data_IF_507731737604
#
_entry.id   IF_507731737604
#
_cell.length_a   1.000
_cell.length_b   1.000
_cell.length_c   1.000
_cell.angle_alpha   90.00
_cell.angle_beta   90.00
_cell.angle_gamma   90.00
#
_symmetry.space_group_name_H-M   'P 1'
#
loop_
_entity.id
_entity.type
_entity.pdbx_description
1 polymer ?
#
# COMPACT_ATOMS: atom_id res chain seq x y z
N UNK A 1 27.71 -9.18 -12.14
CA UNK A 1 27.32 -9.53 -11.61
C UNK A 1 27.39 -9.15 -9.94
N UNK A 2 27.16 -8.07 -9.73
CA UNK A 2 27.92 -7.58 -8.05
C UNK A 2 26.86 -8.19 -7.08
N UNK A 3 27.83 -8.90 -6.22
CA UNK A 3 27.00 -10.20 -4.93
C UNK A 3 26.95 -8.84 -3.70
N UNK A 4 25.30 -8.60 -3.96
CA UNK A 4 24.63 -7.76 -2.97
C UNK A 4 25.51 -7.53 -1.44
N UNK A 5 26.31 -6.35 -1.17
CA UNK A 5 26.88 -6.46 -0.28
C UNK A 5 25.84 -6.30 1.43
N UNK A 6 25.25 -7.36 1.67
CA UNK A 6 24.69 -7.50 3.01
C UNK A 6 25.22 -6.88 3.71
N UNK A 7 24.92 -5.82 4.49
CA UNK A 7 25.14 -5.07 5.59
C UNK A 7 24.52 -6.16 6.84
N UNK A 8 25.25 -6.05 7.78
CA UNK A 8 25.26 -6.75 9.28
C UNK A 8 24.89 -5.71 10.39
N UNK A 9 24.12 -5.50 10.89
CA UNK A 9 23.37 -4.98 11.97
C UNK A 9 23.38 -5.54 13.26
N UNK A 10 24.20 -5.47 13.91
CA UNK A 10 24.16 -6.25 15.41
C UNK A 10 23.19 -5.58 17.03
N UNK A 11 21.85 -5.83 17.16
CA UNK A 11 21.14 -5.47 17.98
C UNK A 11 21.12 -6.49 18.87
N UNK A 12 21.08 -6.10 20.46
CA UNK A 12 20.79 -7.56 21.39
C UNK A 12 20.02 -6.74 22.40
N UNK A 13 18.70 -7.30 22.47
CA UNK A 13 17.29 -7.19 23.46
C UNK A 13 17.38 -7.83 23.96
N UNK A 14 17.36 -7.35 25.51
CA UNK A 14 17.35 -8.19 26.49
C UNK A 14 15.56 -8.14 27.12
N UNK A 15 15.15 -9.37 27.19
CA UNK A 15 13.79 -9.32 27.84
C UNK A 15 13.56 -9.94 29.80
N UNK A 16 13.02 -9.02 30.31
CA UNK A 16 12.40 -9.03 31.52
C UNK A 16 11.32 -9.70 32.34
N UNK A 17 11.60 -11.34 31.63
CA UNK A 17 10.42 -12.10 32.07
C UNK A 17 9.82 -11.80 33.31
N UNK A 18 10.52 -11.47 34.34
CA UNK A 18 10.21 -11.13 36.00
C UNK A 18 8.97 -9.58 36.23
N UNK A 19 9.30 -9.17 35.02
CA UNK A 19 8.71 -7.82 35.31
C UNK A 19 7.60 -7.60 34.32
N UNK A 20 7.87 -8.14 33.03
CA UNK A 20 6.69 -8.16 31.88
C UNK A 20 5.87 -9.42 31.62
N UNK A 21 5.16 -9.71 31.56
CA UNK A 21 3.59 -11.33 30.99
C UNK A 21 4.51 -10.76 29.40
N UNK A 22 4.39 -9.68 28.64
CA UNK A 22 4.94 -9.52 27.79
C UNK A 22 5.78 -9.97 27.22
N UNK A 23 7.07 -9.62 27.80
CA UNK A 23 8.34 -10.43 27.51
C UNK A 23 8.41 -12.07 27.87
N UNK A 24 7.63 -12.83 29.23
CA UNK A 24 7.51 -13.31 29.65
C UNK A 24 6.94 -14.59 28.52
N UNK A 25 5.73 -14.24 27.86
CA UNK A 25 4.87 -14.81 26.73
C UNK A 25 5.92 -14.78 25.76
N UNK A 26 6.63 -13.37 25.16
CA UNK A 26 7.77 -13.50 24.18
C UNK A 26 8.60 -14.52 24.50
N UNK A 27 9.14 -14.92 25.71
CA UNK A 27 10.03 -15.93 25.54
C UNK A 27 9.78 -17.48 25.84
N UNK A 28 8.24 -17.75 26.04
CA UNK A 28 7.58 -19.30 25.39
C UNK A 28 7.43 -19.11 24.48
N UNK A 29 6.92 -18.15 23.33
CA UNK A 29 6.65 -18.23 22.06
C UNK A 29 8.30 -18.31 21.70
N UNK A 30 9.10 -17.74 21.19
CA UNK A 30 10.15 -17.73 21.29
C UNK A 30 11.23 -19.20 21.41
N UNK A 31 11.02 -19.86 22.67
CA UNK A 31 11.46 -20.82 22.39
C UNK A 31 10.53 -22.45 22.18
N UNK A 32 9.38 -22.02 22.20
CA UNK A 32 8.39 -22.99 21.38
C UNK A 32 8.88 -23.10 20.04
N UNK A 33 9.23 -21.89 19.27
CA UNK A 33 8.78 -21.76 17.75
C UNK A 33 10.73 -22.59 17.15
N UNK A 34 11.32 -22.01 18.44
CA UNK A 34 13.14 -22.46 18.14
C UNK A 34 13.07 -24.18 18.10
N UNK A 35 12.13 -24.81 19.44
CA UNK A 35 11.79 -26.07 19.52
C UNK A 35 11.06 -26.87 17.91
N UNK A 36 10.35 -26.55 17.62
CA UNK A 36 9.45 -26.70 16.47
C UNK A 36 10.50 -26.80 15.56
N UNK A 37 10.95 -26.18 15.06
CA UNK A 37 12.19 -25.70 14.11
C UNK A 37 13.46 -26.50 13.94
N UNK A 38 13.55 -26.91 15.15
CA UNK A 38 14.30 -28.34 15.44
C UNK A 38 14.04 -29.47 15.27
N UNK A 39 12.71 -29.64 15.85
CA UNK A 39 11.80 -30.71 15.73
C UNK A 39 11.50 -31.70 14.14
N UNK A 40 11.21 -30.22 13.28
CA UNK A 40 11.22 -30.29 12.14
C UNK A 40 11.69 -31.39 11.05
N UNK A 41 12.86 -31.84 11.65
CA UNK A 41 14.21 -32.65 10.73
C UNK A 41 15.14 -31.83 9.86
N UNK A 42 14.64 -30.13 9.70
CA UNK A 42 15.44 -30.04 8.47
C UNK A 42 17.16 -29.41 8.75
N UNK A 43 17.73 -29.17 8.04
CA UNK A 43 19.07 -29.68 8.03
C UNK A 43 20.15 -28.17 9.05
N UNK A 44 20.95 -27.96 9.85
CA UNK A 44 21.24 -27.12 11.02
C UNK A 44 21.64 -25.84 10.51
N UNK A 45 21.16 -25.43 9.39
CA UNK A 45 21.98 -24.51 8.45
C UNK A 45 20.10 -23.93 7.85
N UNK A 46 19.38 -24.09 7.66
CA UNK A 46 17.55 -24.07 7.39
C UNK A 46 17.37 -23.33 8.44
N UNK A 47 17.64 -24.41 9.75
CA UNK A 47 16.49 -23.65 11.08
C UNK A 47 17.85 -22.81 11.20
N UNK A 48 19.11 -22.24 11.20
CA UNK A 48 19.28 -21.27 11.35
C UNK A 48 19.06 -20.27 10.39
N UNK A 49 18.75 -20.34 9.21
CA UNK A 49 18.21 -19.32 8.27
C UNK A 49 17.18 -18.83 8.29
N UNK A 50 15.63 -19.77 8.43
CA UNK A 50 14.46 -19.64 9.39
C UNK A 50 14.47 -18.66 10.41
N UNK A 51 15.19 -18.86 11.57
CA UNK A 51 15.39 -18.39 12.35
C UNK A 51 15.52 -16.63 12.08
N UNK A 52 16.98 -16.63 11.77
CA UNK A 52 17.47 -15.37 11.46
C UNK A 52 15.88 -14.53 10.28
N UNK A 53 15.20 -15.19 9.10
CA UNK A 53 14.21 -14.68 8.69
C UNK A 53 13.40 -14.11 9.70
N UNK A 54 12.80 -14.80 10.35
CA UNK A 54 11.81 -14.41 11.56
C UNK A 54 12.17 -13.60 11.88
N UNK A 55 13.62 -12.97 12.73
CA UNK A 55 13.67 -12.45 13.98
C UNK A 55 13.95 -10.98 13.09
N UNK A 56 14.39 -11.00 11.58
CA UNK A 56 14.50 -9.95 10.61
C UNK A 56 13.38 -9.61 10.20
N UNK A 57 11.91 -10.11 10.14
CA UNK A 57 10.55 -9.81 9.68
C UNK A 57 10.02 -9.06 11.08
N UNK A 58 10.01 -9.82 12.46
CA UNK A 58 9.48 -9.16 13.64
C UNK A 58 10.38 -7.53 13.79
N UNK A 59 11.70 -7.95 13.54
CA UNK A 59 12.22 -6.14 13.83
C UNK A 59 12.06 -5.29 12.88
N UNK A 60 11.85 -5.86 11.56
CA UNK A 60 11.28 -4.93 10.29
C UNK A 60 9.54 -4.28 10.32
N UNK A 61 9.11 -4.79 10.74
CA UNK A 61 7.71 -4.93 11.42
C UNK A 61 7.40 -3.96 12.16
N UNK A 62 8.32 -4.51 13.49
CA UNK A 62 8.08 -3.54 14.60
C UNK A 62 8.47 -2.78 14.70
N UNK A 63 9.63 -2.07 13.33
CA UNK A 63 10.34 -0.81 13.20
C UNK A 63 9.43 0.00 12.36
N UNK A 64 8.64 -0.91 11.73
CA UNK A 64 7.67 -0.18 10.76
C UNK A 64 6.42 0.89 11.25
N UNK A 65 6.04 -0.16 12.33
CA UNK A 65 4.94 0.31 13.28
C UNK A 65 4.95 1.77 13.98
N UNK A 66 6.17 1.61 14.45
CA UNK A 66 7.16 2.41 15.14
C UNK A 66 7.08 3.34 14.11
N UNK A 67 7.87 3.96 13.29
CA UNK A 67 7.61 5.08 12.02
C UNK A 67 6.26 5.58 12.29
N UNK A 68 5.32 4.44 11.82
CA UNK A 68 4.03 5.05 11.64
C UNK A 68 3.25 6.20 12.74
N UNK A 69 3.48 5.31 14.10
CA UNK A 69 2.83 5.76 15.80
C UNK A 69 3.44 5.16 16.92
N UNK A 70 4.57 5.52 17.49
CA UNK A 70 5.38 4.67 18.58
C UNK A 70 4.18 4.02 19.70
N UNK A 71 3.11 4.60 19.62
CA UNK A 71 2.10 4.47 20.82
C UNK A 71 1.60 3.09 20.29
N UNK A 72 1.20 3.32 19.03
CA UNK A 72 0.46 1.85 18.52
C UNK A 72 1.52 0.52 18.16
N UNK A 73 2.87 1.03 18.05
CA UNK A 73 4.07 -0.19 18.51
C UNK A 73 3.81 -0.62 19.71
N UNK A 74 4.03 0.42 20.84
CA UNK A 74 3.87 0.01 22.23
C UNK A 74 2.75 -0.87 23.01
N UNK A 75 1.49 -0.17 22.46
CA UNK A 75 0.44 -1.40 22.47
C UNK A 75 0.23 -2.57 21.75
N UNK A 76 0.50 -2.60 20.81
CA UNK A 76 0.99 -3.94 19.90
C UNK A 76 2.09 -5.06 20.44
N UNK A 77 3.05 -4.40 21.06
CA UNK A 77 3.71 -5.19 21.82
C UNK A 77 3.80 -5.53 22.96
N UNK A 78 2.57 -4.70 24.02
CA UNK A 78 1.68 -5.30 25.42
C UNK A 78 1.07 -6.05 25.03
N UNK A 79 0.09 -6.16 24.04
CA UNK A 79 -0.99 -7.20 23.76
C UNK A 79 -0.77 -8.88 23.55
N UNK A 80 0.85 -8.53 23.90
CA UNK A 80 1.13 -9.92 23.74
C UNK A 80 1.27 -10.58 24.78
N UNK A 81 1.41 -9.32 26.20
CA UNK A 81 0.86 -9.90 27.50
C UNK A 81 -0.35 -10.76 27.57
N UNK A 82 -1.13 -10.33 26.88
CA UNK A 82 -2.76 -10.35 27.03
C UNK A 82 -3.41 -12.07 26.95
N UNK A 83 -4.42 -12.54 27.36
CA UNK A 83 -4.75 -13.81 27.14
C UNK A 83 -5.87 -14.05 26.25
N UNK A 84 -5.79 -15.19 25.38
CA UNK A 84 -6.95 -14.85 24.16
C UNK A 84 -6.98 -14.02 23.32
N UNK A 85 -6.31 -13.02 23.09
CA UNK A 85 -6.43 -11.78 22.62
C UNK A 85 -6.49 -12.20 20.66
N UNK A 86 -8.05 -11.94 20.45
CA UNK A 86 -8.21 -12.03 18.89
C UNK A 86 -7.74 -11.21 18.06
N UNK A 87 -7.31 -11.08 16.69
CA UNK A 87 -6.67 -9.83 15.80
C UNK A 87 -8.59 -8.88 15.43
N UNK A 88 -9.22 -9.15 15.71
CA UNK A 88 -10.86 -8.18 15.79
C UNK A 88 -10.50 -7.32 17.34
N UNK A 89 -10.52 -8.27 17.87
CA UNK A 89 -10.68 -7.70 19.38
C UNK A 89 -8.80 -6.31 19.72
N UNK A 90 -8.20 -6.81 19.20
CA UNK A 90 -6.74 -5.61 19.06
C UNK A 90 -7.05 -4.24 18.15
N UNK A 91 -7.77 -5.02 17.31
CA UNK A 91 -8.31 -3.89 16.12
C UNK A 91 -9.42 -2.68 16.48
N UNK A 92 -10.48 -3.32 17.64
CA UNK A 92 -11.66 -2.73 18.33
C UNK A 92 -10.62 -1.65 19.39
N UNK A 93 -9.67 -2.14 19.97
CA UNK A 93 -8.74 -1.41 21.26
C UNK A 93 -7.79 -0.63 20.55
N UNK A 94 -7.53 -0.57 19.44
CA UNK A 94 -6.77 0.19 18.92
C UNK A 94 -7.25 1.55 18.15
N UNK A 95 -8.55 0.98 17.86
CA UNK A 95 -9.54 1.95 17.02
C UNK A 95 -9.91 3.05 18.49
N UNK A 96 -10.98 2.36 19.41
CA UNK A 96 -11.19 2.90 20.88
C UNK A 96 -9.98 3.98 21.01
N UNK A 97 -8.94 3.24 21.21
CA UNK A 97 -7.35 4.18 21.54
C UNK A 97 -6.90 5.57 20.53
N UNK A 98 -7.67 5.39 19.39
CA UNK A 98 -7.82 6.60 18.64
C UNK A 98 -5.96 6.09 18.02
N UNK A 99 -5.32 5.29 17.57
CA UNK A 99 -4.29 4.77 17.35
C UNK A 99 -4.61 3.80 15.80
N UNK A 100 -5.47 3.57 15.22
CA UNK A 100 -5.63 3.19 14.15
C UNK A 100 -7.18 4.21 13.57
N UNK A 101 -6.93 4.36 12.45
CA UNK A 101 -8.37 5.57 11.42
C UNK A 101 -9.44 4.35 12.37
N UNK A 102 -10.45 5.07 12.79
CA UNK A 102 -12.09 4.49 12.15
C UNK A 102 -13.01 4.56 10.49
N UNK A 103 -11.67 4.15 9.76
CA UNK A 103 -12.22 3.38 8.78
C UNK A 103 -12.41 1.93 8.62
N UNK A 104 -12.85 1.15 8.90
CA UNK A 104 -13.25 0.10 8.33
C UNK A 104 -14.45 -0.31 7.29
N UNK A 105 -13.23 0.09 5.88
CA UNK A 105 -13.96 -0.19 4.39
C UNK A 105 -13.66 -1.74 4.64
N UNK A 106 -14.99 -2.86 5.11
CA UNK A 106 -15.04 -3.87 4.68
C UNK A 106 -15.19 -3.71 3.53
N UNK A 107 -14.14 -4.49 3.13
CA UNK A 107 -14.48 -3.91 1.25
C UNK A 107 -14.75 -3.13 0.46
N UNK A 108 -14.14 -2.76 -0.36
CA UNK A 108 -14.49 -1.48 -1.47
C UNK A 108 -16.43 -2.27 -2.00
N UNK A 109 -17.18 -1.96 -1.80
CA UNK A 109 -18.46 -2.24 -2.02
C UNK A 109 -18.77 -1.22 -1.59
N UNK A 110 -18.35 0.04 -2.85
CA UNK A 110 -18.71 1.82 -3.35
C UNK A 110 -20.28 1.32 -3.56
N UNK A 111 -20.73 1.42 -2.66
CA UNK A 111 -22.48 1.77 -2.76
C UNK A 111 -22.22 3.46 -2.61
N UNK A 112 -22.14 4.01 -3.73
CA UNK A 112 -22.80 4.80 -3.70
C UNK A 112 -24.52 4.90 -4.53
N UNK A 113 -24.96 4.21 -3.74
CA UNK A 113 -26.51 3.55 -4.03
C UNK A 113 -27.15 4.66 -3.53
N UNK A 114 -26.43 6.20 -3.07
CA UNK A 114 -27.50 7.24 -2.60
C UNK A 114 -27.89 7.94 -3.78
N UNK A 115 -28.68 6.99 -5.20
CA UNK A 115 -29.53 7.71 -5.73
C UNK A 115 -31.11 7.83 -4.96
N UNK A 116 -31.23 9.16 -4.67
CA UNK A 116 -32.76 9.34 -4.31
C UNK A 116 -33.83 8.95 -4.93
N UNK A 117 -34.93 8.75 -4.35
CA UNK A 117 -36.16 7.93 -5.10
C UNK A 117 -36.50 9.18 -6.21
N UNK A 118 -36.82 10.36 -5.78
CA UNK A 118 -36.82 11.46 -6.97
C UNK A 118 -36.09 11.13 -8.23
N UNK A 119 -34.87 11.00 -8.02
CA UNK A 119 -33.85 10.56 -9.14
C UNK A 119 -34.01 8.84 -10.22
N UNK A 120 -34.73 8.39 -9.25
CA UNK A 120 -34.84 7.26 -9.74
C UNK A 120 -36.25 7.19 -10.59
N UNK A 121 -37.18 7.71 -10.20
CA UNK A 121 -38.46 8.21 -10.56
C UNK A 121 -38.35 8.99 -12.07
N UNK A 122 -37.16 9.80 -11.88
CA UNK A 122 -36.94 10.84 -12.98
C UNK A 122 -36.07 10.01 -14.44
N UNK A 123 -35.33 8.74 -14.12
CA UNK A 123 -34.47 8.45 -14.73
C UNK A 123 -36.12 7.39 -15.47
N UNK A 124 -36.87 6.65 -14.73
CA UNK A 124 -37.87 5.85 -14.90
C UNK A 124 -38.47 6.45 -16.10
N UNK A 125 -39.09 7.76 -15.65
CA UNK A 125 -40.05 8.50 -16.81
C UNK A 125 -39.87 9.05 -17.85
N UNK A 126 -37.81 9.21 -17.73
CA UNK A 126 -36.67 9.21 -19.21
C UNK A 126 -37.43 7.89 -19.90
N UNK A 127 -36.94 6.78 -18.99
CA UNK A 127 -37.44 5.39 -19.68
C UNK A 127 -38.54 5.51 -20.36
N UNK A 128 -39.46 5.33 -19.71
CA UNK A 128 -40.99 5.05 -20.15
C UNK A 128 -41.18 6.45 -21.59
N UNK A 129 -40.66 7.69 -21.42
CA UNK A 129 -41.24 8.30 -22.67
C UNK A 129 -39.94 8.52 -23.82
N UNK A 130 -38.88 7.30 -23.95
CA UNK A 130 -38.58 6.97 -25.09
C UNK A 130 -38.96 5.61 -25.24
N UNK A 131 -39.31 4.61 -24.65
CA UNK A 131 -40.57 3.24 -24.62
C UNK A 131 -41.97 3.62 -25.43
N UNK A 132 -42.46 4.62 -24.79
CA UNK A 132 -43.56 4.67 -25.64
C UNK A 132 -43.85 5.25 -27.08
N UNK A 133 -42.68 5.86 -27.48
CA UNK A 133 -42.58 5.80 -29.15
C UNK A 133 -42.81 4.31 -29.80
N UNK A 134 -43.00 3.10 -28.82
CA UNK A 134 -43.11 2.27 -30.17
C UNK A 134 -44.42 1.38 -28.87
N UNK A 135 -45.35 2.01 -29.05
CA UNK A 135 -46.85 1.19 -28.85
C UNK A 135 -48.33 1.61 -29.34
N UNK A 136 -48.84 1.44 -30.36
CA UNK A 136 -50.21 1.35 -30.84
C UNK A 136 -50.30 0.37 -31.92
N UNK A 137 -50.54 -0.78 -31.35
CA UNK A 137 -51.36 -1.59 -31.08
C UNK A 137 -51.17 -2.92 -30.44
N UNK A 138 -52.00 -3.91 -29.56
CA UNK A 138 -52.56 -5.23 -29.28
C UNK A 138 -53.17 -5.89 -30.58
N UNK A 139 -53.39 -7.22 -30.43
CA UNK A 139 -52.84 -8.47 -29.57
C UNK A 139 -53.05 -9.54 -30.33
N UNK A 140 -52.49 -10.01 -29.41
CA UNK A 140 -52.37 -12.22 -29.75
C UNK A 140 -51.84 -13.01 -30.87
N UNK A 141 -51.56 -14.15 -30.57
CA UNK A 141 -50.19 -14.24 -30.32
C UNK A 141 -49.72 -15.98 -31.40
N UNK A 142 -48.88 -16.06 -31.50
CA UNK A 142 -48.15 -17.27 -31.72
C UNK A 142 -46.26 -17.49 -31.66
N UNK A 143 -45.88 -18.09 -30.59
CA UNK A 143 -44.46 -19.23 -31.30
C UNK A 143 -43.44 -18.27 -31.35
N UNK A 144 -42.49 -18.42 -30.22
CA UNK A 144 -40.98 -18.53 -30.18
C UNK A 144 -40.89 -18.94 -31.66
N UNK A 145 -39.76 -17.85 -32.23
CA UNK A 145 -38.33 -18.14 -33.00
C UNK A 145 -37.46 -17.05 -33.10
N UNK A 146 -36.26 -17.44 -32.76
CA UNK A 146 -34.92 -16.87 -32.44
C UNK A 146 -34.81 -15.47 -33.83
N UNK A 147 -35.24 -14.52 -33.33
CA UNK A 147 -33.85 -13.28 -34.45
C UNK A 147 -33.60 -12.12 -33.37
N UNK A 148 -32.10 -12.39 -32.31
CA UNK A 148 -31.49 -11.46 -32.46
C UNK A 148 -31.15 -10.52 -33.69
N UNK A 149 -31.81 -9.74 -33.72
CA UNK A 149 -31.86 -8.48 -34.66
C UNK A 149 -31.33 -7.59 -34.05
N UNK A 150 -30.15 -6.65 -34.68
CA UNK A 150 -30.11 -5.17 -33.66
C UNK A 150 -31.01 -4.49 -34.24
N UNK A 151 -31.56 -3.78 -33.53
CA UNK A 151 -32.03 -2.30 -34.26
C UNK A 151 -32.05 -1.26 -32.97
N UNK A 152 -31.50 0.22 -32.97
CA UNK A 152 -31.53 0.95 -31.99
C UNK A 152 -30.66 1.93 -31.95
N UNK A 153 -29.17 1.96 -32.23
CA UNK A 153 -27.89 2.70 -31.64
C UNK A 153 -28.11 3.35 -32.93
N UNK A 154 -28.32 4.77 -33.11
CA UNK A 154 -28.04 5.85 -33.98
C UNK A 154 -27.36 5.69 -34.65
N UNK A 155 -27.17 5.67 -36.34
CA UNK A 155 -25.46 5.59 -36.66
C UNK A 155 -24.39 6.86 -36.03
N UNK A 156 -24.99 8.30 -35.68
CA UNK A 156 -24.59 9.03 -35.03
C UNK A 156 -23.82 8.45 -33.62
N UNK A 157 -24.69 7.89 -32.92
CA UNK A 157 -23.92 7.49 -31.49
C UNK A 157 -22.63 6.51 -31.85
N UNK A 158 -23.14 5.46 -32.82
CA UNK A 158 -21.59 4.92 -33.06
C UNK A 158 -20.60 5.31 -33.62
N UNK A 159 -20.93 6.70 -34.15
CA UNK A 159 -20.05 7.57 -35.21
C UNK A 159 -19.44 8.17 -33.78
N UNK A 160 -20.02 8.62 -32.80
CA UNK A 160 -19.30 9.23 -31.55
C UNK A 160 -18.83 8.32 -30.64
N UNK A 161 -19.34 6.97 -30.21
CA UNK A 161 -18.33 6.13 -29.80
C UNK A 161 -17.10 5.18 -30.36
N UNK A 162 -17.13 5.65 -32.07
CA UNK A 162 -16.07 4.96 -32.72
C UNK A 162 -14.98 6.08 -33.06
N UNK A 163 -15.26 7.63 -32.42
CA UNK A 163 -14.70 8.98 -32.58
C UNK A 163 -13.74 8.98 -30.96
N UNK A 164 -14.90 8.20 -29.85
CA UNK A 164 -14.01 8.60 -28.41
C UNK A 164 -12.86 7.55 -28.17
N UNK A 165 -13.24 6.09 -28.93
CA UNK A 165 -12.23 5.25 -28.95
C UNK A 165 -11.21 5.41 -29.27
N UNK A 166 -11.19 6.11 -30.84
CA UNK A 166 -9.49 6.83 -31.39
C UNK A 166 -9.13 7.18 -30.54
N UNK A 167 -9.90 8.30 -29.32
CA UNK A 167 -9.21 9.30 -29.35
C UNK A 167 -8.26 8.66 -27.71
N UNK A 168 -9.11 7.60 -27.01
CA UNK A 168 -8.54 7.15 -26.21
C UNK A 168 -7.39 6.00 -26.18
N UNK A 169 -7.63 5.41 -27.55
CA UNK A 169 -6.18 4.79 -28.38
C UNK A 169 -5.02 5.52 -28.59
N UNK A 170 -5.51 7.02 -28.83
CA UNK A 170 -4.24 8.18 -29.21
C UNK A 170 -3.85 8.33 -27.84
N UNK A 171 -4.49 8.57 -26.80
CA UNK A 171 -4.19 9.42 -25.20
C UNK A 171 -3.15 7.83 -25.07
N UNK A 172 -3.71 6.67 -24.69
CA UNK A 172 -2.87 5.88 -24.02
C UNK A 172 -1.06 5.58 -24.96
N UNK A 173 -0.81 5.54 -26.49
CA UNK A 173 -0.04 5.59 -26.88
C UNK A 173 0.85 6.40 -26.40
N UNK A 174 0.17 8.05 -26.18
CA UNK A 174 1.10 9.02 -25.52
C UNK A 174 1.64 8.87 -24.05
N UNK A 175 0.87 8.50 -23.63
CA UNK A 175 0.89 8.15 -22.32
C UNK A 175 2.49 7.23 -22.12
N UNK A 176 2.08 5.74 -23.09
CA UNK A 176 3.09 4.79 -23.31
C UNK A 176 4.79 4.94 -23.47
N UNK A 177 4.44 6.56 -24.33
CA UNK A 177 5.61 7.19 -25.25
C UNK A 177 6.43 7.76 -23.73
N UNK A 178 5.51 8.65 -23.11
CA UNK A 178 5.95 9.55 -22.56
C UNK A 178 6.98 8.55 -20.64
N UNK A 179 6.11 7.22 -20.79
CA UNK A 179 6.77 6.55 -20.09
C UNK A 179 8.11 6.04 -20.18
N UNK A 180 8.22 5.61 -21.20
CA UNK A 180 9.08 5.35 -21.66
C UNK A 180 10.30 6.58 -21.73
N UNK A 181 10.14 7.57 -22.10
CA UNK A 181 11.08 8.99 -22.29
C UNK A 181 11.48 8.93 -20.51
N UNK A 182 10.42 8.72 -19.64
CA UNK A 182 10.91 8.94 -17.94
C UNK A 182 11.45 7.71 -17.79
N UNK A 183 11.59 6.13 -18.45
CA UNK A 183 12.12 5.08 -18.22
C UNK A 183 13.98 5.35 -18.57
N UNK A 184 13.83 5.90 -20.00
CA UNK A 184 15.20 6.21 -20.59
C UNK A 184 15.93 7.35 -19.65
N UNK A 185 15.21 8.58 -19.05
CA UNK A 185 15.82 9.45 -18.12
C UNK A 185 16.86 9.44 -16.67
N UNK A 186 15.40 7.66 -16.00
CA UNK A 186 15.97 7.24 -15.20
C UNK A 186 16.93 6.43 -15.44
N UNK A 187 17.17 5.70 -16.15
CA UNK A 187 18.40 5.21 -16.83
C UNK A 187 19.95 5.86 -17.28
N UNK A 188 19.85 6.79 -18.15
CA UNK A 188 20.56 7.86 -18.04
C UNK A 188 20.94 8.80 -17.60
N UNK A 189 20.47 9.43 -15.94
CA UNK A 189 20.77 9.49 -14.97
C UNK A 189 21.73 8.13 -13.52
N UNK A 190 21.91 7.08 -14.48
CA UNK A 190 22.87 6.30 -13.67
C UNK A 190 24.13 5.79 -14.92
N UNK A 191 25.13 6.93 -14.36
CA UNK A 191 26.44 6.64 -15.15
C UNK A 191 27.06 6.59 -13.62
N UNK A 192 28.28 5.96 -13.39
CA UNK A 192 28.82 6.26 -12.83
C UNK A 192 29.55 6.70 -11.79
N UNK A 193 30.28 7.39 -10.62
CA UNK A 193 31.10 8.25 -10.06
C UNK A 193 32.55 7.36 -10.33
N UNK A 194 33.60 7.96 -10.01
CA UNK A 194 34.72 7.18 -10.14
C UNK A 194 34.72 6.50 -8.92
N UNK A 195 36.47 6.25 -8.99
CA UNK A 195 37.17 5.61 -8.25
C UNK A 195 37.66 5.89 -7.03
N UNK A 196 38.39 5.31 -6.06
CA UNK A 196 39.18 5.90 -4.62
C UNK A 196 40.50 6.10 -4.86
N UNK A 197 41.06 6.98 -3.84
CA UNK A 197 42.42 5.79 -3.16
C UNK A 197 42.24 6.09 -1.26
N UNK A 198 41.96 4.84 -0.86
CA UNK A 198 42.31 4.36 0.39
C UNK A 198 43.56 5.23 1.22
N UNK A 199 43.54 5.16 2.16
CA UNK A 199 44.54 4.64 3.28
C UNK A 199 44.55 5.13 5.04
N UNK A 200 44.61 4.90 5.79
CA UNK A 200 44.64 4.87 7.51
C UNK A 200 44.42 5.41 8.38
N UNK A 201 43.03 4.95 9.25
CA UNK A 201 43.49 4.63 11.10
C UNK A 201 43.30 6.67 11.15
N UNK A 202 42.44 6.35 12.49
CA UNK A 202 42.42 6.55 13.94
C UNK A 202 41.08 6.94 14.33
N UNK A 203 40.57 6.57 15.24
CA UNK A 203 39.33 6.70 16.04
C UNK A 203 38.87 8.18 15.83
N UNK A 204 37.91 8.57 15.48
CA UNK A 204 37.10 9.45 15.98
C UNK A 204 35.43 9.81 15.87
N UNK A 205 34.94 10.17 16.68
CA UNK A 205 33.54 10.57 16.59
C UNK A 205 32.74 10.99 15.68
N UNK A 206 31.78 10.30 14.83
CA UNK A 206 30.48 11.01 14.11
C UNK A 206 30.25 12.15 15.04
N UNK A 207 30.75 13.52 14.58
CA UNK A 207 30.04 14.99 15.43
C UNK A 207 28.98 14.69 14.35
N UNK A 208 27.20 14.75 14.68
CA UNK A 208 26.25 14.85 14.19
C UNK A 208 26.23 16.13 13.34
N UNK A 209 26.56 17.23 13.46
CA UNK A 209 26.55 18.61 13.08
C UNK A 209 26.37 18.76 11.40
N UNK A 210 26.77 17.75 10.60
CA UNK A 210 26.43 17.99 9.35
C UNK A 210 25.07 18.11 8.80
N UNK A 211 24.04 17.38 9.11
CA UNK A 211 22.36 17.09 8.49
C UNK A 211 21.85 18.38 8.70
N UNK A 212 22.06 20.08 8.50
CA UNK A 212 21.50 20.81 9.10
C UNK A 212 20.85 20.92 7.33
N UNK A 213 19.38 21.09 6.72
CA UNK A 213 18.70 20.95 6.18
C UNK A 213 18.67 22.44 5.22
N UNK A 214 18.31 22.82 3.78
CA UNK A 214 19.18 24.11 3.13
C UNK A 214 18.28 25.54 3.44
N UNK A 215 18.69 26.21 4.44
CA UNK A 215 17.89 27.44 5.21
C UNK A 215 18.90 28.84 4.30
N UNK A 216 20.09 28.41 3.83
CA UNK A 216 20.95 29.53 3.79
C UNK A 216 20.94 30.68 2.59
N UNK A 217 19.94 29.99 2.02
CA UNK A 217 19.47 31.07 0.39
C UNK A 217 18.21 32.10 0.88
N UNK A 218 17.69 31.74 2.18
CA UNK A 218 16.58 32.50 2.53
C UNK A 218 17.58 33.71 3.58
N UNK A 219 18.31 33.37 4.05
CA UNK A 219 18.80 35.17 4.76
C UNK A 219 19.95 35.81 4.14
N UNK A 220 20.19 35.78 3.15
CA UNK A 220 20.66 36.97 2.37
C UNK A 220 19.94 37.50 1.37
N UNK A 221 18.37 37.47 1.22
CA UNK A 221 17.61 38.06 0.76
C UNK A 221 17.19 39.29 1.40
N UNK A 222 17.60 39.14 2.88
CA UNK A 222 16.99 39.93 4.09
C UNK A 222 17.96 41.29 4.52
N UNK A 223 19.08 40.89 3.65
CA UNK A 223 21.05 41.76 4.35
C UNK A 223 20.78 42.23 2.94
N UNK A 224 20.56 42.75 2.05
CA UNK A 224 20.56 43.50 1.13
C UNK A 224 19.71 44.03 1.11
N UNK A 225 19.26 45.10 2.09
CA UNK A 225 18.83 46.38 2.40
C UNK A 225 19.14 47.17 1.67
N UNK A 226 18.00 47.69 0.33
CA UNK A 226 18.74 49.09 -0.49
C UNK A 226 17.26 49.80 0.04
N UNK A 227 17.45 51.21 0.59
CA UNK A 227 18.05 52.38 0.99
C UNK A 227 19.71 52.03 -0.08
#
# INVERSE_FOLDING_TARGET
>A
MSKGQTSRVNFSLYLSPAQSQADLRTMTVLQQLHRQLKQSGSDRNDVNMETRTFHRNVYLAGLQLHQLNPQLCHHVAESIGREHLTLPELAEELVRCELLPVEIPAASSAQNTDFSAQQLEQLRQVFEQSISGVKTAEPAPSAVSETIQAEGISAEQQAEFTHLRSELARMSKLLEQQNLQLQQLRLSQRAPAAVEPTRNGNAEEVDLADIAPPTEKMKKIRQKGIF
#
